data_IF_470928256719
#
_entry.id   IF_470928256719
#
_cell.length_a   1.000
_cell.length_b   1.000
_cell.length_c   1.000
_cell.angle_alpha   90.00
_cell.angle_beta   90.00
_cell.angle_gamma   90.00
#
_symmetry.space_group_name_H-M   'P 1'
#
loop_
_entity.id
_entity.type
_entity.pdbx_description
1 polymer ?
#
# COMPACT_ATOMS: atom_id res chain seq x y z
N UNK A 1 45.33 -11.29 -44.69
CA UNK A 1 46.96 -11.03 -44.83
C UNK A 1 47.26 -10.01 -43.75
N UNK A 2 48.95 -10.42 -43.76
CA UNK A 2 49.53 -9.59 -43.15
C UNK A 2 49.27 -8.07 -42.03
N UNK A 3 49.30 -8.47 -40.56
CA UNK A 3 50.00 -7.91 -39.37
C UNK A 3 50.97 -6.66 -39.99
N UNK A 4 51.13 -5.74 -39.29
CA UNK A 4 52.11 -4.69 -39.51
C UNK A 4 52.29 -3.84 -37.63
N UNK A 5 53.63 -4.65 -37.23
CA UNK A 5 53.66 -3.53 -36.11
C UNK A 5 54.55 -2.57 -36.03
N UNK A 6 54.46 -1.65 -35.31
CA UNK A 6 55.64 -1.04 -35.12
C UNK A 6 56.08 -0.49 -33.43
N UNK A 7 56.84 -0.80 -32.80
CA UNK A 7 57.09 -0.75 -31.38
C UNK A 7 58.82 0.01 -32.02
N UNK A 8 59.26 0.75 -30.86
CA UNK A 8 60.49 1.37 -30.62
C UNK A 8 61.12 2.27 -31.28
N UNK A 9 61.59 3.65 -29.92
CA UNK A 9 62.16 4.17 -29.14
C UNK A 9 63.18 4.93 -28.67
N UNK A 10 63.12 5.85 -27.75
CA UNK A 10 64.30 5.81 -27.02
C UNK A 10 63.62 6.70 -25.54
N UNK A 11 63.64 5.86 -24.47
CA UNK A 11 64.35 5.96 -23.12
C UNK A 11 64.79 7.89 -22.89
N UNK A 12 64.14 8.19 -21.29
CA UNK A 12 65.57 8.19 -20.55
C UNK A 12 64.73 7.88 -18.92
N UNK A 13 65.37 8.17 -17.99
CA UNK A 13 65.15 7.45 -16.76
C UNK A 13 65.19 8.42 -15.61
N UNK A 14 64.34 8.33 -14.56
CA UNK A 14 64.46 8.66 -13.39
C UNK A 14 64.75 9.87 -12.44
N UNK A 15 63.32 9.75 -11.57
CA UNK A 15 63.30 10.22 -10.07
C UNK A 15 61.95 9.85 -9.31
N UNK A 16 62.36 9.05 -8.40
CA UNK A 16 61.38 8.98 -7.49
C UNK A 16 60.13 9.90 -7.15
N UNK A 17 59.01 9.58 -6.77
CA UNK A 17 58.00 10.07 -6.82
C UNK A 17 56.79 9.28 -6.37
N UNK A 18 56.97 9.15 -4.68
CA UNK A 18 55.57 8.40 -4.10
C UNK A 18 54.55 8.77 -4.54
N UNK A 19 53.82 7.54 -4.86
CA UNK A 19 52.27 7.63 -5.13
C UNK A 19 51.46 8.31 -3.83
N UNK A 20 50.88 9.89 -4.10
CA UNK A 20 49.96 10.33 -3.76
C UNK A 20 49.03 9.84 -3.80
N UNK A 21 48.34 8.86 -2.96
CA UNK A 21 46.93 8.40 -3.14
C UNK A 21 45.88 9.99 -2.53
N UNK A 22 45.58 10.63 -3.58
CA UNK A 22 44.46 11.17 -3.21
C UNK A 22 43.16 10.71 -2.70
N UNK A 23 43.28 10.61 -1.34
CA UNK A 23 41.87 10.22 -1.19
C UNK A 23 40.77 11.04 -1.57
N UNK A 24 39.84 11.17 -2.36
CA UNK A 24 39.55 11.94 -2.52
C UNK A 24 38.12 11.42 -1.91
N UNK A 25 37.55 12.35 -0.28
CA UNK A 25 36.42 12.41 0.59
C UNK A 25 35.69 12.54 -0.46
N UNK A 26 34.68 11.55 -0.49
CA UNK A 26 33.25 11.95 -1.07
C UNK A 26 32.69 12.72 -0.14
N UNK A 27 32.66 13.94 -0.02
CA UNK A 27 31.55 14.67 0.21
C UNK A 27 30.60 14.30 0.07
N UNK A 28 29.41 13.32 0.79
CA UNK A 28 28.31 13.61 1.04
C UNK A 28 27.57 14.68 1.07
N UNK A 29 27.21 15.39 0.44
CA UNK A 29 26.35 16.56 0.62
C UNK A 29 25.48 15.78 0.96
N UNK A 30 24.73 16.18 2.42
CA UNK A 30 23.40 15.66 3.18
C UNK A 30 22.62 16.07 2.60
N UNK A 31 22.44 17.43 1.17
CA UNK A 31 21.46 17.37 0.23
C UNK A 31 21.60 17.53 -0.81
N UNK A 32 22.34 16.39 -1.00
CA UNK A 32 21.42 15.99 -3.23
C UNK A 32 20.11 16.08 -2.72
N UNK A 33 19.45 16.21 -4.17
CA UNK A 33 18.68 15.73 -4.57
C UNK A 33 17.57 15.25 -3.45
N UNK A 34 16.96 15.19 -3.09
CA UNK A 34 15.88 13.72 -1.91
C UNK A 34 15.17 12.67 -3.68
N UNK A 35 15.58 12.21 -3.44
CA UNK A 35 14.89 11.04 -4.29
C UNK A 35 14.77 9.52 -4.29
N UNK A 36 14.33 8.88 -4.12
CA UNK A 36 13.71 7.67 -3.86
C UNK A 36 15.24 6.87 -3.43
N UNK A 37 14.46 5.58 -2.82
CA UNK A 37 15.51 4.77 -2.19
C UNK A 37 15.75 3.71 -3.50
N UNK A 38 16.47 3.51 -4.92
CA UNK A 38 16.88 2.65 -5.35
C UNK A 38 17.46 1.51 -5.18
N UNK A 39 17.13 0.43 -5.48
CA UNK A 39 17.61 -1.05 -5.20
C UNK A 39 16.98 -2.11 -6.39
N UNK A 40 18.38 -2.70 -5.93
CA UNK A 40 19.06 -3.66 -7.14
C UNK A 40 18.59 -5.16 -6.63
N UNK A 41 17.94 -5.37 -5.26
CA UNK A 41 17.58 -6.33 -5.16
C UNK A 41 15.84 -7.23 -5.03
N UNK A 42 15.37 -8.46 -5.21
CA UNK A 42 14.30 -8.73 -5.50
C UNK A 42 13.45 -7.83 -3.89
N UNK A 43 12.34 -8.38 -4.12
CA UNK A 43 11.28 -7.81 -3.40
C UNK A 43 11.43 -8.53 -2.08
N UNK A 44 11.27 -8.24 -1.33
CA UNK A 44 12.09 -9.20 0.39
C UNK A 44 11.42 -10.80 0.74
N UNK A 45 9.58 -10.31 0.26
CA UNK A 45 8.40 -10.95 0.62
C UNK A 45 8.83 -12.07 0.08
N UNK A 46 8.88 -12.51 -1.62
CA UNK A 46 9.33 -14.28 -1.89
C UNK A 46 10.57 -14.33 -1.72
N UNK A 47 11.23 -13.51 -0.80
CA UNK A 47 12.88 -14.44 -0.54
C UNK A 47 12.09 -14.99 0.93
N UNK A 48 11.78 -14.42 1.71
CA UNK A 48 10.99 -14.57 2.83
C UNK A 48 10.11 -15.38 3.21
N UNK A 49 8.77 -15.25 2.11
CA UNK A 49 8.08 -16.31 2.23
C UNK A 49 8.60 -17.65 2.13
N UNK A 50 9.62 -17.80 1.35
CA UNK A 50 10.51 -19.03 0.90
C UNK A 50 10.80 -19.94 1.93
N UNK A 51 11.93 -18.80 2.32
CA UNK A 51 12.65 -19.49 3.58
C UNK A 51 11.41 -19.89 4.99
N UNK A 52 10.34 -19.32 5.20
CA UNK A 52 9.55 -19.32 6.00
C UNK A 52 9.37 -20.62 5.98
N UNK A 53 8.53 -20.94 4.56
CA UNK A 53 7.90 -22.30 3.92
C UNK A 53 9.13 -23.77 4.33
N UNK A 54 9.96 -23.33 4.14
CA UNK A 54 11.19 -24.20 4.19
C UNK A 54 11.41 -24.49 5.40
N UNK A 55 11.24 -23.90 6.11
CA UNK A 55 11.56 -24.28 7.85
C UNK A 55 10.49 -24.34 8.02
N UNK A 56 9.23 -23.59 8.12
CA UNK A 56 7.50 -23.96 8.74
C UNK A 56 6.64 -24.15 7.86
N UNK A 57 7.12 -25.45 7.25
CA UNK A 57 5.85 -25.95 6.18
C UNK A 57 4.39 -26.32 7.00
N UNK A 58 3.98 -26.49 7.68
CA UNK A 58 2.61 -26.09 8.60
C UNK A 58 2.23 -24.77 8.26
N UNK A 59 3.02 -23.37 7.99
CA UNK A 59 2.09 -22.16 7.76
C UNK A 59 1.15 -22.34 6.46
N UNK A 60 1.80 -23.14 5.54
CA UNK A 60 0.83 -23.48 4.66
C UNK A 60 -0.41 -23.76 4.88
N UNK A 61 -1.04 -24.29 5.98
CA UNK A 61 -2.02 -25.15 6.55
C UNK A 61 -2.56 -24.04 6.72
N UNK A 62 -2.61 -22.49 6.96
CA UNK A 62 -3.69 -21.86 7.34
C UNK A 62 -3.64 -20.87 6.31
N UNK A 63 -3.62 -21.03 4.91
CA UNK A 63 -4.50 -19.89 3.77
C UNK A 63 -5.66 -21.17 3.36
N UNK A 64 -6.39 -19.89 2.82
CA UNK A 64 -7.24 -20.54 2.54
C UNK A 64 -8.61 -19.59 2.82
N UNK A 65 -9.84 -19.38 2.93
CA UNK A 65 -10.77 -18.48 3.39
C UNK A 65 -11.44 -18.24 4.70
N UNK A 66 -11.77 -17.54 5.64
CA UNK A 66 -12.23 -16.63 6.35
C UNK A 66 -13.80 -16.51 6.33
N UNK A 67 -14.50 -17.36 6.57
CA UNK A 67 -15.61 -16.76 6.42
C UNK A 67 -16.46 -15.91 7.22
N UNK A 68 -15.83 -15.71 8.30
CA UNK A 68 -16.65 -14.59 9.49
C UNK A 68 -16.63 -12.88 8.49
N UNK A 69 -15.20 -12.83 7.49
CA UNK A 69 -15.16 -11.63 6.58
C UNK A 69 -16.55 -11.11 6.46
N UNK A 70 -17.42 -12.23 5.58
CA UNK A 70 -18.55 -11.50 4.64
C UNK A 70 -20.24 -11.35 5.73
N UNK A 71 -19.69 -11.84 7.04
CA UNK A 71 -20.59 -11.17 8.01
C UNK A 71 -20.20 -9.97 8.36
N UNK A 72 -18.81 -9.73 9.01
CA UNK A 72 -18.72 -8.33 9.01
C UNK A 72 -18.85 -6.96 8.31
N UNK A 73 -18.65 -7.71 6.98
CA UNK A 73 -18.90 -6.63 5.78
C UNK A 73 -20.47 -6.35 5.59
N UNK A 74 -21.79 -7.49 5.75
CA UNK A 74 -22.90 -7.03 6.11
C UNK A 74 -23.02 -6.08 7.24
N UNK A 75 -22.91 -6.72 8.29
CA UNK A 75 -22.60 -5.96 9.78
C UNK A 75 -22.47 -4.42 9.46
N UNK A 76 -21.16 -4.33 8.91
CA UNK A 76 -20.42 -2.92 8.87
C UNK A 76 -21.31 -1.90 7.66
N UNK A 77 -21.69 -2.86 6.32
CA UNK A 77 -22.27 -2.19 5.83
C UNK A 77 -24.42 -1.78 5.99
N UNK A 78 -24.55 -2.31 7.20
CA UNK A 78 -26.24 -1.89 7.70
C UNK A 78 -25.85 -1.38 8.58
N UNK A 79 -25.06 -0.85 9.05
CA UNK A 79 -24.48 0.17 10.32
C UNK A 79 -24.49 1.80 9.54
N UNK A 80 -23.85 1.47 8.47
CA UNK A 80 -23.58 2.66 7.58
C UNK A 80 -24.56 3.06 6.80
N UNK A 81 -25.91 2.45 6.38
CA UNK A 81 -26.79 2.91 5.93
C UNK A 81 -27.66 3.19 6.90
N UNK A 82 -27.64 2.21 8.34
CA UNK A 82 -28.45 2.99 9.46
C UNK A 82 -27.94 4.60 9.83
N UNK A 83 -27.10 4.35 9.90
CA UNK A 83 -26.37 6.05 10.14
C UNK A 83 -26.72 7.09 9.20
N UNK A 84 -26.84 6.58 7.86
CA UNK A 84 -26.83 7.65 6.62
C UNK A 84 -28.34 7.95 7.01
N UNK A 85 -29.29 7.00 6.84
CA UNK A 85 -31.15 7.09 7.71
C UNK A 85 -30.56 8.11 8.88
N UNK A 86 -30.39 7.77 9.78
CA UNK A 86 -30.40 8.32 11.33
C UNK A 86 -30.01 9.67 10.77
N UNK A 87 -29.19 10.11 10.25
CA UNK A 87 -28.65 11.71 9.70
C UNK A 87 -29.22 12.53 8.88
N UNK A 88 -30.19 11.60 7.87
CA UNK A 88 -31.10 12.18 6.73
C UNK A 88 -31.26 13.74 7.29
N UNK A 89 -32.06 14.22 8.44
CA UNK A 89 -32.70 15.63 8.73
C UNK A 89 -31.82 16.49 9.47
N UNK A 90 -30.56 15.60 10.08
CA UNK A 90 -28.98 16.01 10.39
C UNK A 90 -28.89 17.58 9.69
N UNK A 91 -28.71 18.68 10.14
CA UNK A 91 -28.14 19.60 9.60
C UNK A 91 -26.43 19.08 9.26
N UNK A 92 -25.69 19.19 8.02
CA UNK A 92 -24.74 18.63 7.54
C UNK A 92 -23.19 19.53 8.27
N UNK A 93 -23.60 20.96 8.57
CA UNK A 93 -22.72 21.18 9.24
C UNK A 93 -22.83 21.81 10.71
N UNK A 94 -23.62 20.54 11.53
CA UNK A 94 -23.47 20.61 13.23
C UNK A 94 -22.55 19.64 13.41
N UNK A 95 -22.05 20.11 14.53
CA UNK A 95 -21.00 19.05 14.98
C UNK A 95 -21.34 17.68 14.92
N UNK A 96 -22.97 17.20 15.71
CA UNK A 96 -23.64 15.85 15.22
C UNK A 96 -23.10 14.99 13.82
N UNK A 97 -23.20 16.12 12.73
CA UNK A 97 -23.04 15.21 11.68
C UNK A 97 -21.73 14.98 11.66
N UNK A 98 -20.77 15.78 11.99
CA UNK A 98 -19.65 15.64 11.33
C UNK A 98 -18.51 14.61 12.36
N UNK A 99 -19.19 14.44 13.78
CA UNK A 99 -18.45 13.68 14.99
C UNK A 99 -19.11 11.93 14.47
N UNK A 100 -20.17 12.22 14.17
CA UNK A 100 -20.80 10.63 13.31
C UNK A 100 -19.98 10.30 12.64
N UNK A 101 -19.92 11.19 11.48
CA UNK A 101 -18.65 10.84 10.31
C UNK A 101 -17.49 10.63 10.45
N UNK A 102 -16.81 11.82 11.24
CA UNK A 102 -15.80 11.42 11.91
C UNK A 102 -15.34 9.67 12.51
N UNK A 103 -15.81 9.70 13.59
CA UNK A 103 -15.75 8.39 14.37
C UNK A 103 -16.49 7.03 14.09
N UNK A 104 -17.07 7.16 13.79
CA UNK A 104 -17.73 6.11 13.65
C UNK A 104 -18.32 5.87 11.99
N UNK A 105 -18.37 7.03 11.16
CA UNK A 105 -18.46 6.90 9.95
C UNK A 105 -17.18 6.33 9.38
N UNK A 106 -15.72 7.26 9.22
CA UNK A 106 -14.54 6.82 8.90
C UNK A 106 -14.09 5.63 9.22
N UNK A 107 -13.88 5.29 10.61
CA UNK A 107 -13.48 4.25 11.08
C UNK A 107 -14.77 2.89 10.43
N UNK A 108 -15.77 2.54 10.05
CA UNK A 108 -16.53 1.81 9.60
C UNK A 108 -15.96 1.79 8.07
N UNK A 109 -16.06 2.85 7.31
CA UNK A 109 -15.43 2.94 5.70
C UNK A 109 -13.89 2.48 5.38
N UNK A 110 -13.19 2.61 6.55
CA UNK A 110 -11.52 2.27 6.59
C UNK A 110 -11.95 0.52 7.26
N UNK A 111 -12.90 0.05 7.67
CA UNK A 111 -12.87 -1.00 7.95
C UNK A 111 -13.44 -1.60 6.38
N UNK A 112 -14.16 -0.99 5.58
CA UNK A 112 -14.86 -1.70 4.83
C UNK A 112 -13.77 -1.47 3.47
N UNK A 113 -12.80 -0.28 3.45
CA UNK A 113 -11.80 -0.78 2.63
C UNK A 113 -10.92 -1.61 2.52
N UNK A 114 -10.63 -2.27 3.80
CA UNK A 114 -9.81 -3.36 4.22
C UNK A 114 -10.75 -4.48 4.34
N UNK A 115 -11.52 -4.44 4.10
CA UNK A 115 -12.58 -5.48 3.97
C UNK A 115 -12.34 -5.67 2.10
N UNK A 116 -12.72 -4.58 1.30
CA UNK A 116 -12.16 -5.39 -0.02
C UNK A 116 -10.72 -5.59 -0.62
N UNK A 117 -9.95 -5.30 0.45
CA UNK A 117 -8.67 -5.74 0.42
C UNK A 117 -8.36 -7.04 0.61
N UNK A 118 -8.98 -7.69 1.79
CA UNK A 118 -9.07 -9.33 2.05
C UNK A 118 -9.82 -9.67 0.90
N UNK A 119 -10.98 -9.35 0.38
CA UNK A 119 -12.00 -9.81 -0.56
C UNK A 119 -11.35 -10.08 -1.98
N UNK A 120 -10.33 -8.80 -2.35
CA UNK A 120 -9.09 -8.64 -3.40
C UNK A 120 -8.47 -10.32 -3.56
N UNK A 121 -8.03 -10.53 -2.17
CA UNK A 121 -7.53 -11.98 -2.29
C UNK A 121 -8.28 -13.21 -2.09
N UNK A 122 -9.72 -13.15 -2.71
CA UNK A 122 -9.99 -14.19 -2.48
C UNK A 122 -10.20 -14.96 -1.23
N UNK A 123 -10.39 -14.24 -0.03
CA UNK A 123 -10.30 -14.77 1.10
C UNK A 123 -11.64 -14.94 2.14
N UNK A 124 -12.65 -14.08 1.63
CA UNK A 124 -13.79 -14.71 1.83
C UNK A 124 -14.85 -15.50 1.48
N UNK A 125 -14.48 -16.24 0.44
CA UNK A 125 -15.29 -17.45 -0.21
C UNK A 125 -13.95 -18.02 -1.42
N UNK A 126 -13.54 -19.35 -1.38
CA UNK A 126 -13.29 -19.85 -2.26
C UNK A 126 -13.81 -20.07 -3.62
N UNK A 127 -14.98 -19.44 -3.98
CA UNK A 127 -15.51 -18.87 -5.87
C UNK A 127 -15.02 -17.79 -6.04
N UNK A 128 -13.94 -17.17 -7.16
CA UNK A 128 -13.57 -15.98 -7.14
C UNK A 128 -14.83 -14.78 -7.25
N UNK A 129 -15.84 -15.74 -8.18
CA UNK A 129 -17.23 -14.80 -8.25
C UNK A 129 -17.78 -14.16 -7.16
N UNK A 130 -17.94 -15.44 -6.12
CA UNK A 130 -18.44 -14.78 -5.14
C UNK A 130 -17.86 -13.28 -4.27
N UNK A 131 -16.39 -13.38 -4.75
CA UNK A 131 -15.54 -12.58 -4.10
C UNK A 131 -16.09 -10.90 -4.44
N UNK A 132 -15.73 -10.89 -5.98
CA UNK A 132 -16.36 -9.70 -6.48
C UNK A 132 -17.81 -9.27 -6.65
N UNK A 133 -18.58 -10.15 -5.96
CA UNK A 133 -19.83 -10.19 -6.20
C UNK A 133 -20.13 -9.02 -4.22
N UNK A 134 -19.52 -10.00 -3.30
CA UNK A 134 -19.55 -9.23 -1.62
C UNK A 134 -18.60 -8.16 -1.68
N UNK A 135 -17.69 -7.60 -2.97
CA UNK A 135 -16.78 -6.41 -2.52
C UNK A 135 -17.07 -5.31 -3.23
N UNK A 136 -18.22 -6.11 -4.30
CA UNK A 136 -19.55 -4.55 -4.76
C UNK A 136 -20.27 -4.05 -3.81
N UNK A 137 -20.67 -5.09 -2.69
CA UNK A 137 -21.59 -4.68 -1.20
C UNK A 137 -20.72 -4.07 -0.86
N UNK A 138 -19.59 -4.60 -0.30
CA UNK A 138 -18.96 -4.19 0.84
C UNK A 138 -18.83 -2.21 0.07
N UNK A 139 -18.72 -2.07 -0.81
CA UNK A 139 -18.38 -0.88 -2.09
C UNK A 139 -19.56 0.22 -1.55
N UNK A 140 -20.64 0.13 -1.38
CA UNK A 140 -22.25 0.14 -1.19
C UNK A 140 -21.87 1.83 0.45
N UNK A 141 -21.01 1.80 1.14
CA UNK A 141 -21.13 2.84 1.47
C UNK A 141 -19.75 3.56 1.66
N UNK A 142 -19.31 3.37 0.40
CA UNK A 142 -17.96 3.84 -0.09
C UNK A 142 -18.58 5.22 -0.76
N UNK A 143 -19.93 5.48 -1.67
CA UNK A 143 -20.45 6.19 -1.98
C UNK A 143 -19.80 6.35 -3.74
N UNK A 144 -18.47 5.82 -4.05
CA UNK A 144 -18.23 5.61 -5.61
C UNK A 144 -17.43 4.57 -5.84
N UNK A 145 -18.17 3.48 -6.99
CA UNK A 145 -17.78 2.68 -7.07
C UNK A 145 -15.99 2.16 -7.74
N UNK A 146 -15.40 1.30 -6.99
CA UNK A 146 -14.30 1.43 -6.33
C UNK A 146 -13.47 -0.01 -6.37
N UNK A 147 -14.70 -1.01 -6.00
CA UNK A 147 -13.78 -2.10 -5.36
C UNK A 147 -13.48 -3.42 -6.84
N UNK A 148 -13.93 -2.80 -8.08
CA UNK A 148 -13.46 -4.01 -9.27
C UNK A 148 -12.28 -3.25 -9.67
N UNK A 149 -11.84 -2.18 -9.73
CA UNK A 149 -10.76 -1.46 -10.08
C UNK A 149 -9.63 -1.79 -9.20
N UNK A 150 -10.26 -1.67 -7.79
CA UNK A 150 -8.87 -1.86 -6.68
C UNK A 150 -8.20 -3.07 -6.89
N UNK A 151 -8.60 -4.24 -6.78
CA UNK A 151 -8.28 -5.53 -6.53
C UNK A 151 -6.90 -5.56 -8.26
N UNK A 152 -7.17 -5.46 -8.97
CA UNK A 152 -6.11 -5.57 -10.07
C UNK A 152 -4.77 -4.78 -9.78
N UNK A 153 -5.14 -3.16 -9.56
CA UNK A 153 -3.84 -2.57 -8.75
C UNK A 153 -3.34 -2.86 -7.32
N UNK A 154 -4.31 -3.68 -6.75
CA UNK A 154 -3.64 -4.51 -5.58
C UNK A 154 -2.90 -5.14 -5.35
N UNK A 155 -3.47 -6.48 -6.74
CA UNK A 155 -2.32 -7.67 -6.94
C UNK A 155 -1.26 -7.16 -7.19
N UNK A 156 -1.45 -6.48 -8.29
CA UNK A 156 0.34 -6.07 -9.42
C UNK A 156 0.91 -5.24 -8.20
N UNK A 157 0.66 -4.10 -6.82
CA UNK A 157 1.70 -3.71 -5.92
C UNK A 157 2.17 -4.89 -5.11
N UNK A 158 1.71 -6.16 -4.65
CA UNK A 158 1.83 -7.10 -3.80
C UNK A 158 2.75 -8.37 -5.15
N UNK A 159 2.66 -8.07 -6.32
CA UNK A 159 3.43 -8.87 -7.13
C UNK A 159 4.82 -8.21 -7.60
N UNK A 160 4.53 -7.01 -7.63
CA UNK A 160 5.56 -5.76 -8.26
C UNK A 160 5.70 -4.73 -7.43
N UNK A 161 6.46 -5.33 -5.91
CA UNK A 161 6.55 -3.77 -4.86
C UNK A 161 7.52 -3.03 -5.53
N UNK A 162 7.27 -1.70 -5.36
CA UNK A 162 8.45 -0.61 -5.63
C UNK A 162 9.03 -0.69 -6.82
N UNK A 163 8.48 -1.51 -8.13
CA UNK A 163 7.96 -1.72 -9.55
C UNK A 163 7.82 -0.27 -9.90
N UNK A 164 8.49 0.44 -10.64
CA UNK A 164 8.56 1.71 -11.35
C UNK A 164 7.41 1.45 -12.46
N UNK A 165 6.48 2.57 -12.31
CA UNK A 165 5.26 2.49 -13.61
C UNK A 165 4.45 1.16 -13.68
N UNK A 166 4.78 0.35 -12.69
CA UNK A 166 3.55 -1.30 -12.16
C UNK A 166 3.05 -1.14 -10.86
N UNK A 167 3.89 -0.32 -9.58
CA UNK A 167 3.41 -0.36 -8.06
C UNK A 167 2.88 1.06 -8.12
N UNK A 168 1.59 0.90 -8.81
CA UNK A 168 1.16 2.54 -7.76
C UNK A 168 0.27 3.25 -7.03
N UNK A 169 0.71 2.35 -5.81
CA UNK A 169 1.13 2.69 -4.71
C UNK A 169 2.96 4.20 -4.25
N UNK A 170 3.30 3.88 -5.35
CA UNK A 170 4.19 4.39 -5.21
C UNK A 170 4.02 6.06 -5.42
N UNK A 171 4.55 7.20 -5.17
CA UNK A 171 4.42 8.64 -5.62
C UNK A 171 5.34 9.05 -6.78
N UNK A 172 4.63 9.37 -7.98
CA UNK A 172 4.74 10.24 -9.01
C UNK A 172 6.25 11.04 -7.94
N UNK A 173 7.28 11.11 -9.23
CA UNK A 173 7.90 12.07 -8.90
C UNK A 173 8.01 13.79 -8.72
N UNK A 174 6.68 14.58 -9.65
CA UNK A 174 5.62 14.99 -9.50
C UNK A 174 5.24 15.20 -8.35
N UNK A 175 4.19 14.56 -7.67
CA UNK A 175 3.89 14.95 -6.34
C UNK A 175 4.62 14.66 -5.13
N UNK A 176 6.11 13.86 -5.60
CA UNK A 176 6.94 13.96 -4.05
C UNK A 176 7.66 15.45 -3.98
N UNK A 177 7.96 16.08 -5.24
CA UNK A 177 8.34 17.73 -5.28
C UNK A 177 7.59 18.75 -5.02
N UNK A 178 6.43 18.45 -5.20
CA UNK A 178 5.30 19.62 -4.75
C UNK A 178 5.32 19.28 -3.52
N UNK A 179 5.16 17.99 -2.61
CA UNK A 179 4.47 18.03 -1.70
C UNK A 179 5.23 17.62 -0.46
N UNK A 180 6.94 17.57 -0.97
CA UNK A 180 7.93 17.68 0.22
C UNK A 180 7.97 18.79 0.92
N UNK A 181 6.97 19.23 2.06
CA UNK A 181 6.99 20.27 2.68
C UNK A 181 5.80 19.61 4.33
N UNK A 182 6.09 20.69 5.21
CA UNK A 182 5.33 20.12 6.06
C UNK A 182 3.33 20.62 5.71
N UNK A 183 3.14 21.49 5.23
CA UNK A 183 2.26 21.72 4.46
C UNK A 183 1.75 20.85 3.13
N UNK A 184 2.57 20.68 2.38
CA UNK A 184 2.24 19.23 1.13
C UNK A 184 2.11 18.21 1.66
N UNK A 185 2.77 17.67 2.44
CA UNK A 185 2.55 16.39 3.20
C UNK A 185 1.29 16.32 4.16
N UNK A 186 0.93 17.46 5.17
CA UNK A 186 -0.47 17.91 5.37
C UNK A 186 -1.38 17.58 4.66
N UNK A 187 -1.36 18.10 3.58
CA UNK A 187 -2.37 18.43 2.56
C UNK A 187 -2.61 16.80 1.86
N UNK A 188 -1.33 16.00 1.58
CA UNK A 188 -1.07 14.83 1.10
C UNK A 188 -1.81 13.91 2.27
N UNK A 189 -1.74 13.83 3.73
CA UNK A 189 -2.20 13.16 4.54
C UNK A 189 -3.73 13.26 4.80
N UNK A 190 -4.58 14.63 3.91
CA UNK A 190 -5.81 15.43 3.99
C UNK A 190 -6.37 14.53 3.18
N UNK A 191 -5.64 14.58 1.79
CA UNK A 191 -6.60 13.93 0.82
C UNK A 191 -6.06 12.67 0.38
N UNK A 192 -5.66 12.30 1.18
CA UNK A 192 -4.87 10.74 0.43
C UNK A 192 -5.52 9.72 0.05
N UNK A 193 -6.98 9.64 -0.14
CA UNK A 193 -7.58 8.94 -0.76
C UNK A 193 -7.93 9.27 -2.14
N UNK A 194 -7.18 10.67 -2.73
CA UNK A 194 -7.81 11.08 -3.46
C UNK A 194 -6.73 10.75 -4.44
N UNK A 195 -5.14 10.33 -3.82
CA UNK A 195 -3.87 10.27 -4.62
C UNK A 195 -4.33 8.73 -4.76
N UNK A 196 -4.62 7.78 -3.88
CA UNK A 196 -4.81 6.51 -4.07
C UNK A 196 -6.12 6.07 -5.02
N UNK A 197 -7.09 6.98 -5.50
CA UNK A 197 -7.96 6.85 -6.23
C UNK A 197 -7.58 7.32 -8.29
N UNK A 198 -6.93 8.54 -8.03
CA UNK A 198 -6.29 8.85 -9.24
C UNK A 198 -5.25 8.80 -9.41
N UNK A 199 -4.31 8.89 -9.06
CA UNK A 199 -2.98 8.53 -9.63
C UNK A 199 -2.43 6.99 -9.81
N UNK A 200 -3.26 5.75 -9.87
CA UNK A 200 -3.23 5.02 -10.71
C UNK A 200 -3.67 5.02 -12.03
N UNK A 201 -4.70 5.69 -11.89
CA UNK A 201 -5.26 6.42 -13.30
C UNK A 201 -4.78 6.96 -14.83
N UNK A 202 -3.16 7.52 -14.18
CA UNK A 202 -2.55 8.34 -13.97
C UNK A 202 -1.35 7.66 -14.90
N UNK A 203 -0.80 6.48 -14.31
CA UNK A 203 0.31 5.49 -14.56
C UNK A 203 -0.33 4.48 -15.47
N UNK A 204 -1.09 4.06 -15.03
CA UNK A 204 -1.69 2.76 -16.12
C UNK A 204 -3.00 2.70 -15.80
N UNK A 205 -4.02 2.03 -16.93
CA UNK A 205 -5.21 1.79 -16.70
C UNK A 205 -5.27 0.59 -16.79
N UNK A 206 -6.24 -0.33 -16.15
CA UNK A 206 -6.67 -1.54 -16.24
C UNK A 206 -7.45 -1.65 -17.16
N UNK A 207 -7.67 -2.45 -18.36
CA UNK A 207 -8.52 -2.92 -18.87
C UNK A 207 -10.55 -2.77 -18.27
N UNK A 208 -11.19 -1.79 -18.77
CA UNK A 208 -12.11 -2.23 -18.13
C UNK A 208 -13.53 -3.70 -18.10
N UNK A 209 -13.97 -4.16 -17.36
CA UNK A 209 -14.52 -5.81 -17.70
C UNK A 209 -15.85 -5.50 -17.13
N UNK A 210 -17.05 -6.71 -17.28
CA UNK A 210 -18.01 -6.58 -16.83
C UNK A 210 -18.77 -6.38 -15.43
N UNK A 211 -17.24 -6.69 -14.51
CA UNK A 211 -17.70 -6.23 -12.95
C UNK A 211 -17.67 -4.94 -12.84
N UNK A 212 -16.75 -4.55 -13.51
CA UNK A 212 -16.99 -2.40 -13.46
C UNK A 212 -18.04 -2.18 -13.85
N UNK A 213 -18.66 -2.38 -14.86
CA UNK A 213 -19.85 -2.19 -15.39
C UNK A 213 -20.83 -2.52 -14.21
N UNK A 214 -21.22 -3.66 -13.76
CA UNK A 214 -21.65 -4.26 -12.69
C UNK A 214 -21.95 -3.48 -11.43
N UNK A 215 -20.12 -2.84 -10.83
CA UNK A 215 -20.01 -2.36 -9.73
C UNK A 215 -20.54 -0.80 -10.20
N UNK A 216 -20.91 -0.40 -10.57
CA UNK A 216 -21.24 1.25 -11.53
C UNK A 216 -22.67 0.63 -11.28
N UNK A 217 -23.07 0.30 -12.11
CA UNK A 217 -25.12 0.25 -12.25
C UNK A 217 -24.86 -0.15 -10.69
N UNK A 218 -24.32 -0.80 -9.82
CA UNK A 218 -25.05 -1.16 -8.40
C UNK A 218 -24.92 0.06 -7.23
N UNK A 219 -24.16 0.62 -8.08
CA UNK A 219 -23.49 1.68 -6.48
C UNK A 219 -24.37 3.06 -7.23
N UNK A 220 -24.73 3.36 -8.50
CA UNK A 220 -25.32 4.09 -8.90
C UNK A 220 -26.95 3.74 -8.32
N UNK A 221 -27.66 2.81 -8.31
CA UNK A 221 -28.69 2.62 -8.17
C UNK A 221 -28.57 2.00 -6.98
N UNK A 222 -27.99 2.12 -5.91
CA UNK A 222 -27.84 2.43 -4.49
C UNK A 222 -27.66 3.67 -4.07
N UNK A 223 -26.96 4.51 -4.62
CA UNK A 223 -27.32 6.04 -4.33
C UNK A 223 -28.09 6.42 -4.66
N UNK A 224 -29.20 6.79 -5.84
CA UNK A 224 -30.32 7.11 -6.15
C UNK A 224 -31.38 6.20 -5.24
N UNK A 225 -31.56 5.17 -4.90
CA UNK A 225 -32.13 4.77 -3.94
C UNK A 225 -32.17 5.11 -3.00
N UNK A 226 -30.98 5.59 -2.38
CA UNK A 226 -30.69 6.25 -0.44
C UNK A 226 -30.94 7.22 -0.79
N UNK A 227 -31.00 8.48 -1.97
CA UNK A 227 -31.59 9.66 -1.69
C UNK A 227 -32.98 9.44 -2.16
N UNK A 228 -33.55 8.82 -2.52
CA UNK A 228 -35.04 8.72 -3.18
C UNK A 228 -35.75 8.42 -1.77
N UNK A 229 -35.34 7.37 -1.04
CA UNK A 229 -36.28 7.68 0.11
C UNK A 229 -35.44 7.72 1.95
N UNK A 230 -34.78 8.74 1.38
CA UNK A 230 -33.93 9.64 2.53
C UNK A 230 -34.13 10.62 2.56
N UNK A 231 -32.55 10.94 2.32
CA UNK A 231 -32.33 12.70 1.50
C UNK A 231 -30.73 12.83 0.80
N UNK A 232 -30.55 13.90 0.81
CA UNK A 232 -29.18 14.19 0.29
C UNK A 232 -28.42 13.94 0.78
N UNK A 233 -28.36 14.51 2.31
CA UNK A 233 -27.65 14.56 3.36
C UNK A 233 -27.10 12.48 3.45
N UNK A 234 -27.56 11.59 3.80
CA UNK A 234 -27.61 10.29 3.84
C UNK A 234 -26.31 10.15 2.87
N UNK A 235 -26.45 10.58 1.38
CA UNK A 235 -25.41 10.25 0.71
C UNK A 235 -24.13 11.43 0.75
N UNK A 236 -23.95 12.32 1.19
CA UNK A 236 -23.68 12.91 1.65
C UNK A 236 -22.26 12.88 3.04
N UNK A 237 -23.49 11.84 4.23
CA UNK A 237 -22.50 10.91 5.21
C UNK A 237 -21.79 10.15 4.52
N UNK A 238 -22.37 9.05 3.75
CA UNK A 238 -21.04 7.77 3.29
C UNK A 238 -20.09 8.62 2.40
N UNK A 239 -20.38 9.65 1.78
CA UNK A 239 -19.12 10.37 0.57
C UNK A 239 -17.78 11.29 1.96
N UNK A 240 -18.39 11.63 2.98
CA UNK A 240 -17.98 12.11 3.71
C UNK A 240 -17.12 11.34 4.89
N UNK A 241 -17.35 10.08 5.04
CA UNK A 241 -17.53 8.76 5.78
C UNK A 241 -15.90 8.27 5.18
N UNK A 242 -16.30 8.27 3.61
CA UNK A 242 -15.08 7.64 2.32
C UNK A 242 -14.14 8.73 2.68
N UNK A 243 -14.14 10.24 3.01
CA UNK A 243 -13.21 11.07 2.85
C UNK A 243 -12.47 10.96 4.21
N UNK A 244 -12.85 11.21 4.80
CA UNK A 244 -12.28 11.49 6.44
C UNK A 244 -11.78 9.71 6.17
N UNK A 245 -12.58 8.85 6.16
CA UNK A 245 -11.12 7.37 6.56
C UNK A 245 -10.22 7.53 5.65
N UNK A 246 -9.94 8.02 4.90
CA UNK A 246 -8.47 8.05 4.35
C UNK A 246 -8.02 9.62 4.15
N UNK A 247 -8.09 10.15 4.94
CA UNK A 247 -8.08 11.58 5.74
C UNK A 247 -6.70 11.46 7.38
N UNK A 248 -6.87 12.27 7.67
CA UNK A 248 -6.31 12.29 8.70
C UNK A 248 -6.99 11.78 9.80
N UNK A 249 -7.15 10.84 10.19
CA UNK A 249 -7.39 10.01 10.76
C UNK A 249 -7.04 8.78 11.84
N UNK A 250 -7.00 7.97 12.77
CA UNK A 250 -6.10 6.95 13.49
C UNK A 250 -5.52 6.20 12.39
N UNK A 251 -6.62 5.17 12.05
CA UNK A 251 -6.64 4.22 11.10
C UNK A 251 -6.31 4.52 9.74
N UNK A 252 -6.29 5.68 9.04
CA UNK A 252 -5.73 6.05 7.95
C UNK A 252 -4.56 6.14 8.13
N UNK A 253 -4.05 5.61 9.09
CA UNK A 253 -2.11 5.74 9.44
C UNK A 253 -1.43 4.72 8.75
N UNK A 254 -1.87 3.41 8.45
CA UNK A 254 -1.44 2.59 8.30
C UNK A 254 -1.03 2.79 6.14
N UNK A 255 -1.92 3.54 5.87
CA UNK A 255 -1.64 4.12 3.82
C UNK A 255 -0.07 4.36 4.13
N UNK A 256 0.56 5.27 5.45
CA UNK A 256 2.07 5.61 5.06
C UNK A 256 2.53 5.03 5.88
N UNK A 257 1.95 4.61 6.80
CA UNK A 257 2.96 3.36 7.89
C UNK A 257 3.92 1.88 7.36
N UNK A 258 2.88 2.23 6.24
CA UNK A 258 2.51 0.36 5.56
C UNK A 258 4.25 0.24 4.71
N UNK A 259 4.36 1.37 3.91
CA UNK A 259 5.35 1.41 3.05
C UNK A 259 6.35 2.33 2.35
N UNK A 260 6.20 3.86 3.75
CA UNK A 260 6.97 4.40 3.27
C UNK A 260 8.36 4.33 4.64
N UNK A 261 9.62 4.34 4.42
CA UNK A 261 10.89 4.28 5.02
C UNK A 261 10.79 5.55 6.47
N UNK A 262 10.48 4.81 7.26
CA UNK A 262 10.90 5.44 8.50
C UNK A 262 12.25 5.36 9.37
N UNK A 263 12.83 4.41 9.24
CA UNK A 263 14.24 4.21 9.58
C UNK A 263 15.51 5.36 8.61
N UNK A 264 16.47 5.71 9.43
CA UNK A 264 17.45 6.17 8.91
C UNK A 264 18.16 4.92 7.78
N UNK A 265 18.44 5.61 6.17
CA UNK A 265 18.80 4.63 5.56
C UNK A 265 20.50 5.18 5.27
N UNK A 266 21.61 4.28 5.67
CA UNK A 266 22.43 4.81 5.37
C UNK A 266 23.22 5.16 4.25
N UNK A 267 24.31 5.94 4.02
CA UNK A 267 25.01 6.20 2.84
C UNK A 267 25.82 4.79 1.70
N UNK A 268 25.63 4.02 2.49
CA UNK A 268 25.96 2.38 1.99
C UNK A 268 25.12 1.78 1.35
N UNK A 269 23.78 1.81 2.36
CA UNK A 269 22.15 1.25 2.19
C UNK A 269 21.61 1.97 0.81
N UNK A 270 22.05 3.59 0.54
CA UNK A 270 21.71 3.85 -0.33
C UNK A 270 21.95 3.77 -1.48
N UNK A 271 22.78 3.50 -1.90
CA UNK A 271 23.94 2.94 -2.88
C UNK A 271 23.21 1.37 -3.33
N UNK A 272 22.50 1.54 -5.18
CA UNK A 272 21.96 0.30 -4.94
C UNK A 272 22.94 -1.03 -5.45
N UNK A 273 24.62 -0.18 -5.90
CA UNK A 273 25.35 -1.06 -6.28
C UNK A 273 25.66 -1.87 -4.95
N UNK A 274 25.57 -1.63 -4.07
CA UNK A 274 26.11 -2.32 -2.43
C UNK A 274 25.38 -3.80 -2.03
N UNK A 275 23.89 -3.85 -2.98
CA UNK A 275 22.91 -4.66 -2.72
C UNK A 275 22.36 -5.06 -1.37
N UNK A 276 22.39 -3.85 0.00
CA UNK A 276 22.09 -3.83 1.06
C UNK A 276 20.55 -3.45 1.19
N UNK A 277 19.66 -4.65 1.92
CA UNK A 277 18.62 -4.26 1.50
C UNK A 277 18.34 -2.89 2.37
N UNK A 278 16.88 -2.00 2.24
CA UNK A 278 16.29 -1.29 3.03
C UNK A 278 15.04 -1.85 3.16
N UNK A 279 14.26 -1.77 4.82
CA UNK A 279 13.56 -2.05 4.95
C UNK A 279 12.29 -1.26 4.35
N UNK A 280 11.49 -2.07 3.48
CA UNK A 280 10.20 -1.22 3.09
C UNK A 280 8.85 -1.59 2.69
N UNK A 281 9.00 -2.55 4.10
CA UNK A 281 7.43 -3.02 4.54
C UNK A 281 7.54 -2.90 6.24
N UNK A 282 6.41 -2.08 6.74
CA UNK A 282 6.21 -2.02 8.31
C UNK A 282 5.16 -2.69 8.80
N UNK A 283 5.32 -3.51 9.47
CA UNK A 283 4.29 -4.23 10.77
C UNK A 283 3.96 -2.73 11.59
N UNK A 284 2.64 -2.82 12.46
CA UNK A 284 1.98 -2.36 13.52
C UNK A 284 1.05 -3.67 14.18
N UNK A 285 1.49 -3.84 15.29
CA UNK A 285 0.81 -5.01 16.07
C UNK A 285 0.00 -4.36 17.18
N UNK A 286 -0.67 -3.13 17.09
CA UNK A 286 -1.51 -2.50 18.39
C UNK A 286 -3.31 -2.28 17.98
N UNK A 287 -3.74 -1.90 18.93
CA UNK A 287 -5.37 -2.13 18.73
C UNK A 287 -5.80 -1.39 17.76
N UNK A 288 -5.23 -1.03 16.75
CA UNK A 288 -6.15 -0.56 15.71
C UNK A 288 -6.19 -1.52 14.67
N UNK A 289 -5.93 -2.21 14.89
CA UNK A 289 -5.83 -3.96 14.28
C UNK A 289 -7.77 -4.73 14.49
N UNK A 290 -8.11 -4.23 15.42
CA UNK A 290 -9.36 -4.50 15.53
C UNK A 290 -10.20 -3.83 15.00
N UNK A 291 -10.04 -2.90 13.83
CA UNK A 291 -11.11 -2.16 12.95
C UNK A 291 -10.75 -2.49 11.58
N UNK A 292 -9.47 -3.05 11.43
CA UNK A 292 -8.41 -3.29 9.86
C UNK A 292 -8.21 -4.24 9.98
N UNK A 293 -8.79 -5.65 10.15
CA UNK A 293 -8.49 -6.78 9.45
C UNK A 293 -7.24 -6.92 9.85
N UNK A 294 -6.44 -6.99 10.98
CA UNK A 294 -5.06 -7.10 11.30
C UNK A 294 -4.19 -6.63 10.20
N UNK A 295 -4.57 -5.81 9.16
CA UNK A 295 -4.00 -5.14 8.41
C UNK A 295 -2.13 -4.68 8.74
N UNK A 296 -2.38 -4.71 10.03
CA UNK A 296 -1.11 -3.99 10.42
C UNK A 296 -0.01 -5.03 10.79
N UNK A 297 -0.34 -6.69 10.79
CA UNK A 297 0.37 -7.42 10.33
C UNK A 297 1.04 -7.56 9.18
N UNK A 298 1.46 -6.38 8.72
CA UNK A 298 1.42 -6.46 6.99
C UNK A 298 2.97 -7.16 6.09
N UNK A 299 3.94 -6.93 6.97
CA UNK A 299 4.91 -7.88 6.65
C UNK A 299 4.34 -9.61 6.55
N UNK A 300 3.77 -10.45 7.77
CA UNK A 300 2.90 -11.33 7.30
C UNK A 300 2.23 -11.57 6.48
N UNK A 301 1.22 -10.26 6.17
CA UNK A 301 0.29 -10.36 4.57
C UNK A 301 0.86 -10.34 3.37
N UNK A 302 1.53 -9.80 3.37
CA UNK A 302 2.55 -9.67 2.05
C UNK A 302 2.93 -11.10 1.74
N UNK A 303 3.67 -11.68 3.27
CA UNK A 303 4.44 -12.61 3.04
C UNK A 303 3.40 -13.98 2.41
N UNK A 304 2.49 -13.62 2.97
CA UNK A 304 1.34 -15.04 2.91
C UNK A 304 0.13 -14.37 2.44
N UNK A 305 -0.50 -13.95 1.23
CA UNK A 305 -1.46 -13.06 1.10
C UNK A 305 -2.97 -13.97 0.98
N UNK A 306 -2.65 -15.33 0.53
CA UNK A 306 -3.30 -16.40 0.80
C UNK A 306 -3.47 -16.91 1.60
N UNK A 307 -3.23 -16.17 3.52
CA UNK A 307 -3.56 -16.20 4.64
C UNK A 307 -4.16 -15.71 5.14
N UNK A 308 -5.55 -15.60 5.86
CA UNK A 308 -6.82 -14.89 6.32
C UNK A 308 -6.39 -14.11 7.19
N UNK A 309 -6.83 -12.20 7.33
CA UNK A 309 -6.58 -11.48 8.90
C UNK A 309 -6.87 -12.25 10.17
N UNK A 310 -7.99 -13.00 10.51
CA UNK A 310 -8.12 -13.69 11.42
C UNK A 310 -6.51 -14.66 12.20
N UNK A 311 -5.43 -15.15 11.14
CA UNK A 311 -4.99 -15.93 11.15
C UNK A 311 -3.56 -15.68 11.03
N UNK A 312 -3.21 -14.15 10.42
CA UNK A 312 -2.23 -13.16 10.44
C UNK A 312 -0.98 -13.55 11.83
N UNK A 313 -1.72 -13.30 13.27
CA UNK A 313 -1.09 -13.57 14.34
C UNK A 313 -0.21 -14.70 14.55
N UNK A 314 -0.92 -16.12 13.69
CA UNK A 314 -0.25 -17.24 13.63
C UNK A 314 1.05 -17.52 13.03
N UNK A 315 0.61 -16.68 11.52
CA UNK A 315 2.04 -17.06 10.69
C UNK A 315 3.65 -16.18 11.85
N UNK A 316 2.94 -15.21 12.14
CA UNK A 316 4.16 -14.45 12.85
C UNK A 316 4.64 -15.22 13.91
N UNK A 317 3.62 -15.81 14.99
CA UNK A 317 3.82 -16.66 16.05
C UNK A 317 4.72 -17.94 15.24
N UNK A 318 4.63 -18.70 14.05
CA UNK A 318 4.81 -19.53 14.08
C UNK A 318 6.88 -19.37 13.48
N UNK A 319 6.70 -18.36 12.81
CA UNK A 319 7.75 -17.90 11.99
C UNK A 319 8.65 -16.73 12.47
N UNK A 320 8.45 -16.46 14.08
CA UNK A 320 8.48 -14.83 14.85
C UNK A 320 10.03 -14.77 14.29
N UNK A 321 11.01 -15.35 14.68
CA UNK A 321 12.61 -15.31 14.01
C UNK A 321 12.52 -14.37 12.61
N UNK A 322 11.73 -14.47 11.93
CA UNK A 322 11.85 -13.70 10.67
C UNK A 322 11.25 -12.08 10.69
N UNK A 323 10.19 -12.02 12.03
CA UNK A 323 9.57 -10.89 12.12
C UNK A 323 10.26 -9.84 13.24
N UNK A 324 10.73 -10.75 14.14
CA UNK A 324 11.07 -9.92 15.60
C UNK A 324 12.12 -9.43 15.40
N UNK A 325 13.17 -9.32 14.35
CA UNK A 325 14.35 -7.70 14.07
C UNK A 325 13.96 -6.86 13.02
N UNK A 326 12.23 -7.21 12.46
CA UNK A 326 11.92 -6.22 11.72
C UNK A 326 11.44 -4.61 12.16
N UNK A 327 11.76 -3.43 11.37
CA UNK A 327 11.17 -2.57 11.94
C UNK A 327 9.92 -2.27 11.81
N UNK A 328 9.33 -1.90 12.81
CA UNK A 328 7.81 -1.49 12.91
C UNK A 328 7.06 -0.45 13.49
N UNK A 329 5.82 -0.17 13.13
CA UNK A 329 5.39 0.51 13.82
C UNK A 329 4.73 0.50 15.02
N UNK A 330 4.84 1.42 16.45
CA UNK A 330 4.29 1.14 17.23
C UNK A 330 2.44 2.01 17.89
N UNK A 331 2.22 2.79 16.51
CA UNK A 331 1.58 3.87 16.71
C UNK A 331 1.28 4.82 15.20
N UNK A 332 0.29 4.07 14.63
CA UNK A 332 -0.48 4.97 13.56
C UNK A 332 -0.68 6.53 13.45
N UNK A 333 -1.03 6.77 14.81
CA UNK A 333 -1.15 8.23 15.01
C UNK A 333 0.21 9.10 14.61
N UNK A 334 1.13 8.18 15.65
CA UNK A 334 2.73 8.86 15.60
C UNK A 334 3.50 8.64 14.44
N UNK A 335 2.87 8.12 13.21
CA UNK A 335 3.21 7.44 11.87
C UNK A 335 2.65 8.56 10.63
N UNK A 336 1.38 9.55 11.13
CA UNK A 336 0.79 10.48 10.97
C UNK A 336 2.07 12.09 11.03
N UNK A 337 2.33 11.87 12.32
CA UNK A 337 2.58 13.20 12.89
C UNK A 337 3.99 13.03 12.57
N UNK A 338 4.62 11.41 12.46
CA UNK A 338 6.53 11.91 11.96
C UNK A 338 6.05 12.47 10.42
N UNK A 339 5.20 11.95 9.92
CA UNK A 339 5.31 11.82 7.88
C UNK A 339 5.00 13.26 8.03
N UNK A 340 4.18 14.10 8.79
CA UNK A 340 4.28 15.45 8.47
C UNK A 340 5.27 16.37 9.23
N UNK A 341 5.89 15.90 9.96
CA UNK A 341 6.59 16.69 10.91
C UNK A 341 8.20 16.85 10.69
N UNK A 342 8.24 15.57 10.60
CA UNK A 342 10.16 14.90 10.32
C UNK A 342 10.49 15.38 9.16
N UNK A 343 11.57 16.04 8.69
CA UNK A 343 11.78 16.44 7.40
C UNK A 343 12.77 15.26 6.83
N UNK A 344 13.19 14.48 7.83
CA UNK A 344 13.82 12.72 6.89
C UNK A 344 13.02 12.30 6.59
N UNK A 345 11.46 11.94 6.79
CA UNK A 345 10.32 11.71 6.76
C UNK A 345 9.69 12.15 5.19
N UNK A 346 9.31 11.48 4.11
CA UNK A 346 8.64 12.48 2.93
C UNK A 346 8.14 11.59 1.99
N UNK A 347 7.33 12.41 0.86
CA UNK A 347 7.33 11.51 -0.09
C UNK A 347 8.19 10.74 -0.55
N UNK A 348 9.53 11.13 -1.00
CA UNK A 348 10.27 10.29 -1.34
C UNK A 348 11.57 9.02 -0.36
N UNK A 349 10.58 8.68 0.86
CA UNK A 349 11.14 8.14 1.43
C UNK A 349 10.47 6.68 1.15
N UNK A 350 10.34 6.30 -0.21
CA UNK A 350 9.88 4.99 -0.65
C UNK A 350 10.78 4.17 -1.72
N UNK A 351 11.27 2.84 -1.37
CA UNK A 351 12.10 2.12 -2.05
C UNK A 351 11.35 1.70 -3.88
N UNK A 352 12.26 2.09 -4.35
CA UNK A 352 11.96 2.15 -6.24
C UNK A 352 12.83 0.48 -7.18
N UNK A 353 12.23 -0.08 -7.70
CA UNK A 353 12.99 -0.61 -8.81
C UNK A 353 12.54 -0.17 -10.19
N UNK A 354 13.70 -0.40 -10.88
CA UNK A 354 13.62 -0.09 -12.43
C UNK A 354 13.18 -0.69 -13.20
N UNK A 355 13.49 -1.80 -13.00
CA UNK A 355 12.97 -2.96 -13.60
C UNK A 355 12.41 -4.20 -12.63
N UNK A 356 12.01 -5.09 -13.10
CA UNK A 356 11.34 -6.55 -12.48
C UNK A 356 9.61 -6.18 -12.46
N UNK A 357 8.85 -7.52 -12.05
CA UNK A 357 7.60 -6.96 -11.22
C UNK A 357 6.60 -7.91 -12.96
N UNK A 358 5.33 -7.66 -12.75
CA UNK A 358 4.22 -8.12 -13.90
C UNK A 358 2.65 -7.92 -13.27
N UNK A 359 2.47 -7.10 -14.43
CA UNK A 359 1.03 -6.48 -14.30
C UNK A 359 -0.10 -7.48 -14.03
N UNK A 360 -0.80 -7.85 -12.88
CA UNK A 360 -1.49 -8.67 -12.59
C UNK A 360 -3.13 -8.16 -13.27
N UNK A 361 -3.92 -8.63 -14.05
CA UNK A 361 -5.16 -8.33 -14.82
C UNK A 361 -4.54 -7.85 -16.21
N UNK A 362 -3.26 -7.93 -16.22
CA UNK A 362 -3.01 -7.10 -17.99
C UNK A 362 -3.87 -7.89 -19.35
N UNK A 363 -3.25 -7.75 -20.56
CA UNK A 363 -3.03 -8.49 -21.84
C UNK A 363 -2.99 -10.32 -21.44
N UNK A 364 -2.11 -10.12 -20.88
CA UNK A 364 -1.45 -11.52 -20.01
C UNK A 364 -2.35 -12.55 -19.37
N UNK A 365 -2.87 -13.49 -19.75
CA UNK A 365 -3.65 -14.49 -19.14
C UNK A 365 -2.74 -14.91 -17.87
N UNK A 366 -3.44 -14.87 -17.03
CA UNK A 366 -2.92 -15.30 -15.59
C UNK A 366 -3.56 -16.63 -14.95
N UNK A 367 -2.94 -17.37 -14.86
CA UNK A 367 -3.50 -18.42 -13.29
C UNK A 367 -4.16 -18.07 -12.39
N UNK A 368 -5.42 -18.54 -11.75
CA UNK A 368 -5.81 -18.13 -10.40
C UNK A 368 -4.49 -18.57 -9.33
N UNK A 369 -4.00 -19.75 -9.82
CA UNK A 369 -2.90 -19.93 -8.83
C UNK A 369 -1.36 -18.96 -8.56
N UNK A 370 -1.09 -18.04 -9.50
CA UNK A 370 -0.12 -17.05 -9.97
C UNK A 370 -0.55 -15.64 -9.11
N UNK A 371 -2.21 -15.14 -8.84
CA UNK A 371 -2.60 -14.45 -8.50
C UNK A 371 -2.75 -15.26 -7.27
N UNK A 372 -2.71 -16.27 -6.62
CA UNK A 372 -2.84 -16.44 -5.28
C UNK A 372 -1.85 -16.32 -4.63
N UNK A 373 -0.77 -16.74 -5.52
CA UNK A 373 0.97 -17.01 -4.88
C UNK A 373 1.47 -15.33 -4.89
#
# INVERSE_FOLDING_TARGET
MAVATRTMSKTAAGKNGKLQTTDAEIKTDANGPKDFFWTYTEEPHRTRRLEIIKKHPEVTKLCGPEPLTKYLVIAVVALQVALAVYLQSTPFWSLKFWAIAYVIGATANQNLFLAIHEISHNLAFKNPMANRLLAIVANLPIGIPYSASFRPYHLTHHKSLGVDGLDTDLPTALEAFFLDSIFGKAFFCTFQIFFYAIRPMTVYRVPLTRIHALNIAVQVAFDAVLIHYTSSKALLYLLLSSFLAGSLHPVAGHFIAEHYVYETVTPTQRDPANKIPVPETFSYYGPLNWFTYNVGLHNEHHDFPAIPWTRLHKVNRIASEFYDDLPRHESWVYAIWRFIWDDSVGMNCRVKRQNGGRLVGGAVSWKESEIQA
#
